data_IF_420510244433
#
_entry.id   IF_420510244433
#
_cell.length_a   1.000
_cell.length_b   1.000
_cell.length_c   1.000
_cell.angle_alpha   90.00
_cell.angle_beta   90.00
_cell.angle_gamma   90.00
#
_symmetry.space_group_name_H-M   'P 1'
#
loop_
_entity.id
_entity.type
_entity.pdbx_description
1 polymer ?
#
# COMPACT_ATOMS: atom_id res chain seq x y z
N UNK A 1 -21.80 -7.96 -0.38
CA UNK A 1 -20.27 -7.94 -0.03
C UNK A 1 -20.51 -6.34 0.32
N UNK A 2 -19.97 -6.63 1.83
CA UNK A 2 -19.74 -5.16 2.41
C UNK A 2 -18.38 -4.64 1.55
N UNK A 3 -18.42 -3.27 1.34
CA UNK A 3 -17.28 -2.53 0.71
C UNK A 3 -15.87 -2.61 1.51
N UNK A 4 -15.17 -3.25 1.21
CA UNK A 4 -13.68 -3.27 1.92
C UNK A 4 -13.22 -1.75 2.50
N UNK A 5 -12.61 -1.60 3.71
CA UNK A 5 -12.43 -0.03 3.92
C UNK A 5 -11.19 0.69 2.81
N UNK A 6 -11.49 2.13 2.65
CA UNK A 6 -10.19 3.00 1.65
C UNK A 6 -9.05 3.23 3.06
N UNK A 7 -8.11 3.23 2.57
CA UNK A 7 -7.23 3.21 1.01
C UNK A 7 -6.85 1.93 0.55
N UNK A 8 -6.58 1.71 -0.44
CA UNK A 8 -6.33 0.01 -1.12
C UNK A 8 -4.63 0.26 -1.04
N UNK A 9 -4.12 -0.61 -1.10
CA UNK A 9 -2.63 -1.45 -1.57
C UNK A 9 -3.17 -1.70 -2.68
N UNK A 10 -2.49 -1.19 -3.48
CA UNK A 10 -2.24 -1.90 -5.30
C UNK A 10 -1.12 -3.12 -5.24
N UNK A 11 -1.16 -4.49 -5.09
CA UNK A 11 -0.06 -4.83 -5.37
C UNK A 11 0.50 -5.26 -7.00
N UNK A 12 -0.39 -4.93 -7.72
CA UNK A 12 0.25 -5.50 -8.92
C UNK A 12 0.40 -5.12 -10.02
N UNK A 13 1.54 -6.16 -10.38
CA UNK A 13 2.71 -5.76 -10.89
C UNK A 13 2.83 -6.01 -12.38
N UNK A 14 2.23 -7.00 -12.99
CA UNK A 14 2.10 -7.73 -14.11
C UNK A 14 0.31 -7.76 -14.60
N UNK A 15 0.71 -7.21 -16.25
CA UNK A 15 -0.32 -7.36 -16.75
C UNK A 15 -1.24 -8.73 -16.80
N UNK A 16 -0.50 -9.97 -17.20
CA UNK A 16 -1.48 -11.29 -16.98
C UNK A 16 -1.82 -11.22 -15.63
N UNK A 17 -3.52 -11.72 -15.96
CA UNK A 17 -4.31 -11.76 -14.64
C UNK A 17 -5.16 -10.56 -14.03
N UNK A 18 -5.23 -9.18 -15.36
CA UNK A 18 -6.38 -8.33 -14.98
C UNK A 18 -7.33 -8.36 -16.56
N UNK A 19 -8.32 -7.65 -15.90
CA UNK A 19 -9.17 -7.22 -17.62
C UNK A 19 -8.22 -6.71 -18.70
N UNK A 20 -8.64 -6.78 -19.60
CA UNK A 20 -7.88 -5.71 -20.70
C UNK A 20 -8.25 -4.51 -20.59
N UNK A 21 -9.05 -3.78 -20.14
CA UNK A 21 -9.48 -2.68 -19.74
C UNK A 21 -8.77 -1.81 -19.10
N UNK A 22 -8.76 -2.43 -17.80
CA UNK A 22 -7.78 -2.42 -16.53
C UNK A 22 -6.08 -1.78 -16.48
N UNK A 23 -5.90 -2.72 -17.56
CA UNK A 23 -4.44 -2.81 -18.26
C UNK A 23 -4.21 -1.81 -19.29
N UNK A 24 -5.16 -1.58 -20.29
CA UNK A 24 -5.39 -0.50 -20.93
C UNK A 24 -4.97 1.14 -19.99
N UNK A 25 -6.26 1.35 -19.65
CA UNK A 25 -6.39 2.55 -18.62
C UNK A 25 -5.06 2.94 -17.51
N UNK A 26 -4.38 1.53 -17.26
CA UNK A 26 -3.48 1.91 -15.72
C UNK A 26 -1.94 2.39 -17.25
N UNK A 27 -2.12 1.79 -18.43
CA UNK A 27 -0.89 2.15 -19.43
C UNK A 27 -0.76 3.24 -19.65
N UNK A 28 -2.16 3.69 -19.99
CA UNK A 28 -2.70 5.46 -20.25
C UNK A 28 -1.76 6.18 -19.88
N UNK A 29 -2.31 5.92 -18.20
CA UNK A 29 -2.40 6.44 -16.99
C UNK A 29 -0.53 6.68 -17.23
N UNK A 30 0.14 6.27 -17.08
CA UNK A 30 1.23 6.05 -16.84
C UNK A 30 2.25 6.36 -17.72
N UNK A 31 1.71 6.28 -19.51
CA UNK A 31 2.73 6.75 -20.73
C UNK A 31 2.42 8.52 -20.84
N UNK A 32 0.54 8.72 -19.95
CA UNK A 32 0.64 10.63 -19.80
C UNK A 32 1.78 11.12 -19.15
N UNK A 33 2.03 10.39 -17.67
CA UNK A 33 2.63 10.96 -16.79
C UNK A 33 4.59 10.74 -17.62
N UNK A 34 4.91 9.98 -17.88
CA UNK A 34 6.21 10.12 -18.71
C UNK A 34 6.29 10.79 -19.84
N UNK A 35 5.19 10.75 -20.56
CA UNK A 35 5.35 12.30 -21.25
C UNK A 35 4.83 14.03 -21.05
N UNK A 36 4.35 13.60 -19.44
CA UNK A 36 4.74 15.46 -18.73
C UNK A 36 3.44 15.80 -18.84
N UNK A 37 2.57 14.97 -19.56
CA UNK A 37 0.95 15.33 -19.85
C UNK A 37 -0.10 14.87 -18.82
N UNK A 38 0.71 16.06 -17.17
CA UNK A 38 0.01 15.63 -16.32
C UNK A 38 -1.96 15.95 -16.48
N UNK A 39 -1.89 17.17 -17.08
CA UNK A 39 -3.77 17.24 -17.48
C UNK A 39 -4.56 15.88 -17.56
N UNK A 40 -3.61 15.25 -18.47
CA UNK A 40 -4.83 13.84 -18.71
C UNK A 40 -4.40 12.89 -17.79
N UNK A 41 -3.11 12.71 -16.77
CA UNK A 41 -2.75 11.82 -15.43
C UNK A 41 -3.87 12.36 -14.79
N UNK A 42 -4.18 13.51 -14.04
CA UNK A 42 -5.62 14.09 -13.15
C UNK A 42 -7.33 13.73 -13.61
N UNK A 43 -6.89 14.01 -14.72
CA UNK A 43 -8.06 13.35 -15.79
C UNK A 43 -8.71 12.29 -15.59
N UNK A 44 -8.06 11.14 -16.04
CA UNK A 44 -7.70 9.48 -15.57
C UNK A 44 -7.76 9.20 -13.88
N UNK A 45 -7.59 10.14 -13.20
CA UNK A 45 -7.38 9.83 -11.76
C UNK A 45 -9.09 10.17 -11.57
N UNK A 46 -9.54 11.40 -11.98
CA UNK A 46 -11.02 11.68 -11.51
C UNK A 46 -11.98 10.84 -12.30
N UNK A 47 -11.68 10.12 -12.82
CA UNK A 47 -12.76 9.34 -13.57
C UNK A 47 -12.03 7.46 -12.69
N UNK A 48 -11.21 7.91 -11.83
CA UNK A 48 -11.03 6.78 -11.28
C UNK A 48 -11.53 6.81 -9.56
N UNK A 49 -12.87 6.18 -9.60
CA UNK A 49 -14.05 6.30 -8.38
C UNK A 49 -13.52 5.44 -7.26
N UNK A 50 -12.59 4.27 -7.65
CA UNK A 50 -12.22 3.99 -6.63
C UNK A 50 -10.50 4.03 -6.06
N UNK A 51 -10.34 5.22 -6.57
CA UNK A 51 -8.87 5.53 -6.12
C UNK A 51 -7.81 4.62 -5.90
N UNK A 52 -8.03 3.80 -6.84
CA UNK A 52 -7.07 2.49 -6.70
C UNK A 52 -6.16 2.74 -8.01
N UNK A 53 -5.69 3.78 -8.61
CA UNK A 53 -4.43 4.15 -9.48
C UNK A 53 -3.99 5.13 -9.31
N UNK A 54 -4.20 6.10 -8.05
CA UNK A 54 -3.04 6.76 -8.03
C UNK A 54 -1.99 6.41 -7.35
N UNK A 55 -1.68 5.46 -6.44
CA UNK A 55 -1.19 4.77 -5.54
C UNK A 55 -0.56 3.69 -6.52
N UNK A 56 -0.73 3.02 -7.40
CA UNK A 56 -0.50 2.25 -8.61
C UNK A 56 0.94 2.01 -9.06
N UNK A 57 1.49 0.84 -9.79
CA UNK A 57 2.69 1.21 -10.43
C UNK A 57 2.70 0.84 -11.61
N UNK A 58 3.58 1.04 -12.46
CA UNK A 58 3.54 0.19 -13.98
C UNK A 58 3.08 -1.13 -13.76
N UNK A 59 2.82 -1.59 -14.31
CA UNK A 59 2.52 -2.83 -15.20
C UNK A 59 3.88 -3.34 -16.06
N UNK A 60 4.31 -4.61 -15.71
CA UNK A 60 5.49 -5.63 -16.91
C UNK A 60 6.78 -4.46 -16.45
N UNK A 61 6.83 -3.74 -15.56
CA UNK A 61 7.70 -2.99 -15.09
C UNK A 61 8.40 -2.80 -13.83
N UNK A 62 9.86 -2.72 -13.66
CA UNK A 62 10.47 -3.57 -12.69
C UNK A 62 11.04 -2.39 -11.43
N UNK A 63 10.75 -1.36 -11.59
CA UNK A 63 11.17 0.00 -11.07
C UNK A 63 10.40 0.49 -9.68
N UNK A 64 9.00 0.17 -10.13
CA UNK A 64 8.33 -0.33 -8.92
C UNK A 64 7.56 1.69 -8.37
N UNK A 65 8.17 2.12 -10.01
CA UNK A 65 7.92 3.71 -9.60
C UNK A 65 6.10 3.89 -9.58
N UNK A 66 5.64 4.22 -9.02
CA UNK A 66 4.11 5.35 -8.60
C UNK A 66 4.01 6.61 -9.15
N UNK A 67 2.95 7.09 -9.57
CA UNK A 67 2.65 8.70 -9.95
C UNK A 67 3.76 9.95 -9.57
N UNK A 68 3.96 9.52 -8.11
CA UNK A 68 4.56 10.68 -7.18
C UNK A 68 6.17 9.89 -8.00
N UNK A 69 6.50 8.98 -7.69
CA UNK A 69 8.33 8.65 -8.04
C UNK A 69 8.36 9.35 -9.18
N UNK A 70 7.62 9.21 -10.36
CA UNK A 70 7.68 9.38 -11.46
C UNK A 70 7.32 11.49 -11.80
N UNK A 71 6.49 11.75 -11.06
CA UNK A 71 6.60 13.21 -10.94
C UNK A 71 8.12 13.83 -10.32
N UNK A 72 8.45 13.24 -9.04
CA UNK A 72 9.71 13.70 -8.78
C UNK A 72 11.11 13.84 -9.72
N UNK A 73 11.02 12.29 -10.21
CA UNK A 73 12.21 11.66 -10.71
C UNK A 73 12.30 12.50 -12.27
N UNK A 74 10.82 12.98 -13.16
CA UNK A 74 10.97 14.07 -14.42
C UNK A 74 10.80 15.80 -13.82
N UNK A 75 10.99 15.70 -12.26
CA UNK A 75 11.05 17.19 -12.43
C UNK A 75 10.03 17.87 -12.38
N UNK A 76 8.63 17.23 -12.65
CA UNK A 76 7.65 17.53 -12.67
C UNK A 76 7.18 18.81 -12.33
N UNK A 77 7.52 19.63 -11.15
CA UNK A 77 7.47 20.75 -10.68
C UNK A 77 6.24 20.42 -9.24
N UNK A 78 6.79 21.39 -8.55
CA UNK A 78 5.72 21.70 -7.18
C UNK A 78 4.07 21.38 -7.37
N UNK A 79 3.45 22.40 -8.21
CA UNK A 79 2.14 21.64 -8.58
C UNK A 79 1.62 20.24 -8.82
N UNK A 80 2.63 19.72 -9.44
CA UNK A 80 1.95 18.17 -10.09
C UNK A 80 1.98 17.28 -8.85
N UNK A 81 3.29 17.49 -8.15
CA UNK A 81 3.54 16.79 -6.85
C UNK A 81 2.48 17.30 -5.74
N UNK A 82 2.00 18.36 -5.60
CA UNK A 82 0.91 18.76 -4.51
C UNK A 82 -0.44 18.16 -5.15
N UNK A 83 -0.45 18.33 -6.40
CA UNK A 83 -1.85 17.55 -6.87
C UNK A 83 -2.08 15.77 -6.94
N UNK A 84 -1.05 15.36 -6.59
CA UNK A 84 -0.83 13.73 -6.33
C UNK A 84 -1.33 13.28 -5.19
N UNK A 85 -0.80 14.33 -4.48
CA UNK A 85 -0.70 14.33 -2.86
C UNK A 85 -2.16 14.51 -2.66
N UNK A 86 -2.42 15.60 -2.83
CA UNK A 86 -4.21 15.84 -2.57
C UNK A 86 -4.89 14.36 -3.40
N UNK A 87 -4.77 13.93 -4.36
CA UNK A 87 -5.46 12.97 -4.62
C UNK A 87 -5.12 11.70 -3.90
N UNK A 88 -3.94 11.58 -2.69
CA UNK A 88 -3.81 10.44 -2.35
C UNK A 88 -2.72 9.55 -2.49
N UNK A 89 -1.85 9.88 -3.15
CA UNK A 89 -0.73 10.10 -2.92
C UNK A 89 0.45 9.23 -1.52
N UNK A 90 0.41 8.29 -1.56
CA UNK A 90 1.51 7.90 -0.27
C UNK A 90 2.82 8.41 -0.48
N UNK A 91 3.27 8.97 0.66
CA UNK A 91 4.67 9.79 0.76
C UNK A 91 5.65 8.83 1.12
N UNK A 92 4.97 7.97 1.79
CA UNK A 92 6.27 6.81 2.13
C UNK A 92 6.07 5.61 1.23
N UNK A 93 5.54 5.20 0.52
CA UNK A 93 5.71 4.14 -0.78
C UNK A 93 7.16 4.08 -1.00
N UNK A 94 8.18 2.98 -1.13
CA UNK A 94 9.11 2.62 -1.72
C UNK A 94 9.00 1.89 -3.02
N UNK A 95 9.65 2.30 -4.01
CA UNK A 95 9.81 1.82 -5.48
C UNK A 95 10.99 0.41 -4.89
N UNK A 96 11.29 -0.20 -5.98
CA UNK A 96 12.10 -1.53 -5.75
C UNK A 96 13.60 -1.47 -5.29
N UNK A 97 13.82 -0.29 -5.77
CA UNK A 97 14.66 0.12 -4.87
C UNK A 97 15.15 0.34 -3.61
N UNK A 98 13.89 0.82 -3.10
CA UNK A 98 13.71 0.67 -1.39
C UNK A 98 13.39 2.52 -1.19
N UNK A 99 13.75 3.51 -2.42
CA UNK A 99 13.67 4.63 -2.21
C UNK A 99 12.10 4.97 -2.14
N UNK A 100 11.88 6.37 -1.73
CA UNK A 100 11.06 7.37 -1.68
C UNK A 100 10.95 7.94 -2.41
N UNK A 101 9.53 9.14 -2.72
CA UNK A 101 9.63 9.74 -4.02
C UNK A 101 10.19 11.16 -2.70
N UNK A 102 10.47 11.51 -1.64
CA UNK A 102 11.06 12.14 -1.06
C UNK A 102 13.05 11.89 -1.11
N UNK A 103 13.60 10.67 -0.84
CA UNK A 103 14.77 10.05 -0.87
C UNK A 103 14.88 10.84 -2.60
N UNK A 104 14.53 10.38 -3.67
CA UNK A 104 14.88 10.83 -4.61
C UNK A 104 15.10 11.95 -5.00
N UNK A 105 14.05 13.16 -4.41
CA UNK A 105 13.88 14.58 -4.38
C UNK A 105 14.93 15.21 -3.67
N UNK A 106 15.67 14.24 -2.77
CA UNK A 106 16.98 14.58 -1.51
C UNK A 106 17.83 14.38 -2.87
N UNK A 107 18.47 13.10 -3.62
CA UNK A 107 19.19 12.70 -4.03
C UNK A 107 19.15 13.76 -5.76
N UNK A 108 18.33 14.71 -5.97
CA UNK A 108 18.43 15.12 -7.08
C UNK A 108 18.56 16.68 -6.47
N UNK A 109 18.64 17.20 -5.84
CA UNK A 109 19.08 18.38 -5.07
C UNK A 109 17.28 19.57 -5.13
N UNK A 110 16.07 18.63 -5.25
CA UNK A 110 14.99 19.20 -5.56
C UNK A 110 14.46 19.65 -4.04
N UNK A 111 15.06 20.41 -3.08
CA UNK A 111 14.87 21.28 -1.78
C UNK A 111 13.56 21.86 -1.69
N UNK A 112 12.63 22.69 -2.69
CA UNK A 112 11.54 23.30 -2.82
C UNK A 112 10.59 21.81 -2.51
N UNK A 113 10.39 20.50 -2.50
CA UNK A 113 9.63 19.78 -2.62
C UNK A 113 9.75 19.21 -1.59
N UNK A 114 11.08 18.93 -0.53
CA UNK A 114 11.09 18.06 0.52
C UNK A 114 10.24 18.11 1.69
N UNK A 115 9.98 19.51 1.79
CA UNK A 115 8.63 19.66 2.81
C UNK A 115 7.54 19.29 2.70
N UNK A 116 7.08 18.82 1.50
CA UNK A 116 5.93 18.31 0.75
C UNK A 116 6.01 16.80 1.22
N UNK A 117 6.95 16.46 0.51
CA UNK A 117 7.09 14.74 0.67
C UNK A 117 7.93 13.78 1.83
N UNK A 118 7.82 14.89 2.27
CA UNK A 118 8.22 13.87 4.10
C UNK A 118 6.94 13.22 4.64
N UNK A 119 6.67 12.36 5.15
CA UNK A 119 5.67 11.37 5.34
C UNK A 119 5.73 12.10 6.32
N UNK A 120 4.57 12.57 7.52
CA UNK A 120 3.82 12.72 8.12
C UNK A 120 3.35 11.73 9.13
N UNK A 121 4.24 11.29 10.43
CA UNK A 121 4.07 10.00 11.02
C UNK A 121 2.97 10.59 12.17
N UNK A 122 1.81 10.16 11.99
CA UNK A 122 0.80 10.45 12.92
C UNK A 122 0.24 9.03 14.07
N UNK A 123 1.08 8.28 14.01
CA UNK A 123 1.10 6.52 14.94
C UNK A 123 2.50 6.84 14.98
N UNK A 124 2.95 7.06 16.63
CA UNK A 124 4.49 6.81 17.04
C UNK A 124 4.66 5.54 17.54
N UNK A 125 4.66 4.58 16.21
CA UNK A 125 4.71 3.17 16.15
C UNK A 125 6.96 3.32 16.16
N UNK A 126 7.16 2.45 17.08
CA UNK A 126 8.85 2.15 16.79
C UNK A 126 8.79 0.99 15.66
N UNK A 127 10.11 2.01 14.97
CA UNK A 127 10.71 1.26 14.01
C UNK A 127 11.39 0.14 13.84
N UNK A 128 11.37 -0.34 14.86
CA UNK A 128 11.60 -1.63 15.16
C UNK A 128 10.69 -2.77 15.27
N UNK A 129 9.61 -2.38 15.55
CA UNK A 129 8.28 -3.42 16.36
C UNK A 129 7.52 -2.91 14.88
N UNK A 130 7.69 -1.78 14.04
CA UNK A 130 7.24 -2.39 12.48
C UNK A 130 7.82 -2.93 12.12
N UNK A 131 9.23 -2.92 11.48
CA UNK A 131 10.07 -4.07 11.00
C UNK A 131 9.41 -5.32 11.23
N UNK A 132 9.79 -5.43 12.52
CA UNK A 132 9.59 -7.42 12.87
C UNK A 132 7.71 -7.34 12.57
N UNK A 133 6.80 -6.46 12.67
CA UNK A 133 5.61 -6.41 12.14
C UNK A 133 5.30 -6.75 10.67
N UNK A 134 6.27 -6.16 10.46
CA UNK A 134 5.93 -5.97 8.68
C UNK A 134 6.70 -7.66 8.16
N UNK A 135 7.89 -8.08 8.39
CA UNK A 135 8.14 -9.04 8.30
C UNK A 135 7.25 -10.48 8.46
N UNK A 136 6.33 -10.39 9.48
CA UNK A 136 5.44 -11.61 9.88
C UNK A 136 4.18 -11.35 9.32
N UNK A 137 3.64 -10.31 8.87
CA UNK A 137 2.59 -9.87 7.81
C UNK A 137 3.27 -10.16 6.47
N UNK A 138 3.93 -10.26 6.33
CA UNK A 138 4.81 -10.44 4.57
C UNK A 138 4.63 -11.99 4.60
N UNK A 139 5.03 -12.63 6.12
CA UNK A 139 5.12 -14.44 5.58
C UNK A 139 3.78 -14.50 6.03
N UNK A 140 2.63 -14.25 6.86
CA UNK A 140 1.54 -14.54 6.49
C UNK A 140 0.62 -14.53 5.40
N UNK A 141 0.87 -13.42 4.55
CA UNK A 141 0.28 -13.30 3.23
C UNK A 141 0.79 -14.08 2.19
N UNK A 142 1.94 -14.78 2.39
CA UNK A 142 2.43 -15.57 1.77
C UNK A 142 2.46 -17.09 1.84
N UNK A 143 1.85 -17.21 3.06
CA UNK A 143 1.40 -18.82 3.61
C UNK A 143 -0.39 -18.58 3.31
N UNK A 144 -1.01 -17.67 3.43
CA UNK A 144 -2.40 -17.70 3.31
C UNK A 144 -2.79 -16.90 1.80
N UNK A 145 -1.91 -16.03 1.52
CA UNK A 145 -2.68 -15.62 -0.40
C UNK A 145 -1.66 -16.79 -1.13
N UNK A 146 -3.40 -17.22 -2.35
CA UNK A 146 -2.57 -18.37 -2.73
C UNK A 146 -2.04 -17.57 -4.29
N UNK A 147 -1.70 -18.11 -5.02
CA UNK A 147 -0.57 -18.22 -6.37
C UNK A 147 -1.96 -16.99 -6.77
N UNK A 148 -1.32 -15.36 -7.48
CA UNK A 148 -0.13 -15.26 -7.91
C UNK A 148 0.76 -14.25 -7.11
N UNK A 149 0.22 -14.58 -5.64
CA UNK A 149 0.83 -13.11 -4.45
C UNK A 149 2.48 -13.10 -4.31
N UNK A 150 2.84 -14.30 -4.41
CA UNK A 150 3.89 -14.09 -5.22
C UNK A 150 4.73 -13.04 -5.44
N UNK A 151 4.00 -13.04 -6.79
CA UNK A 151 4.49 -12.12 -7.67
C UNK A 151 3.70 -10.42 -7.28
N UNK A 152 3.45 -10.52 -6.34
CA UNK A 152 2.64 -9.15 -5.99
C UNK A 152 3.51 -8.40 -5.93
N UNK A 153 3.65 -6.47 -5.43
CA UNK A 153 3.88 -6.31 -5.03
C UNK A 153 3.07 -5.58 -3.24
N UNK A 154 3.96 -6.84 -2.27
CA UNK A 154 3.43 -7.00 -1.54
C UNK A 154 3.32 -5.46 -0.22
N UNK A 155 2.13 -5.22 0.10
CA UNK A 155 1.94 -3.94 1.46
C UNK A 155 3.28 -3.46 1.91
N UNK A 156 3.31 -2.04 2.16
CA UNK A 156 4.34 -1.31 2.94
C UNK A 156 3.31 -0.90 4.37
N UNK A 157 3.82 -1.28 5.53
CA UNK A 157 3.74 -0.97 6.43
C UNK A 157 3.33 0.95 6.93
N UNK A 158 4.28 1.15 6.79
CA UNK A 158 5.16 2.21 6.82
C UNK A 158 3.90 3.53 6.16
N UNK A 159 3.22 3.31 5.22
CA UNK A 159 2.06 4.24 4.92
C UNK A 159 0.67 4.10 5.73
N UNK A 160 0.67 3.13 6.36
CA UNK A 160 -0.40 3.39 7.23
C UNK A 160 -0.20 4.40 8.33
N UNK A 161 0.83 4.84 8.81
CA UNK A 161 1.35 5.76 9.48
C UNK A 161 1.20 7.33 9.33
N UNK A 162 1.24 7.37 7.84
CA UNK A 162 0.30 8.62 7.02
C UNK A 162 -1.38 9.04 7.67
N UNK A 163 -1.69 7.74 7.77
CA UNK A 163 -3.27 7.80 7.51
C UNK A 163 -4.16 8.14 9.31
N UNK A 164 -5.17 8.96 9.17
CA UNK A 164 -6.02 9.39 10.88
C UNK A 164 -6.38 7.46 10.97
N UNK A 165 -6.69 6.83 10.14
CA UNK A 165 -7.25 5.74 10.36
C UNK A 165 -5.88 4.65 9.93
N UNK A 166 -5.31 4.10 10.31
CA UNK A 166 -3.97 3.34 10.06
C UNK A 166 -4.78 1.80 9.98
N UNK A 167 -5.36 2.15 8.41
CA UNK A 167 -6.43 0.54 7.92
C UNK A 167 -6.37 0.49 6.24
N UNK A 168 -6.06 -0.38 5.96
CA UNK A 168 -5.74 -0.26 4.43
C UNK A 168 -6.34 -1.73 4.43
N UNK A 169 -6.95 -2.04 2.81
CA UNK A 169 -6.98 -3.03 1.81
C UNK A 169 -6.24 -3.57 0.77
N UNK A 170 -5.87 -4.85 1.02
CA UNK A 170 -4.85 -5.12 -0.25
C UNK A 170 -5.96 -6.40 -0.76
N UNK A 171 -6.14 -5.97 -1.73
CA UNK A 171 -6.76 -7.44 -2.80
C UNK A 171 -5.51 -8.42 -3.37
N UNK A 172 -6.34 -9.77 -3.31
CA UNK A 172 -5.31 -10.49 -4.05
C UNK A 172 -6.60 -11.31 -4.83
N UNK A 173 -6.42 -11.63 -6.12
CA UNK A 173 -7.05 -12.68 -6.95
C UNK A 173 -8.52 -13.47 -6.44
N UNK A 174 -8.27 -14.44 -5.35
CA UNK A 174 -9.43 -14.70 -4.85
C UNK A 174 -9.35 -15.11 -2.98
N UNK A 175 -9.44 -13.19 -2.67
CA UNK A 175 -9.40 -12.98 -1.55
C UNK A 175 -9.04 -11.59 -1.36
N UNK A 176 -8.73 -11.07 0.33
CA UNK A 176 -8.60 -9.86 0.57
C UNK A 176 -7.97 -10.22 1.55
N UNK A 177 -7.00 -9.24 1.82
CA UNK A 177 -6.33 -8.71 3.57
C UNK A 177 -6.99 -7.66 3.94
N UNK A 178 -7.87 -7.31 4.73
CA UNK A 178 -7.95 -6.19 5.87
C UNK A 178 -6.91 -6.00 6.55
N UNK A 179 -6.29 -4.81 6.89
CA UNK A 179 -5.28 -4.72 8.25
C UNK A 179 -5.37 -3.45 8.76
N UNK A 180 -5.43 -3.51 9.80
CA UNK A 180 -4.89 -1.88 11.05
C UNK A 180 -4.11 -1.97 12.22
N UNK A 181 -2.91 -1.31 12.05
CA UNK A 181 -2.45 -0.96 13.32
C UNK A 181 -2.92 -0.55 14.00
N UNK A 182 -2.74 -1.04 15.39
CA UNK A 182 -3.56 0.02 16.73
C UNK A 182 -2.18 -0.52 18.23
N UNK A 183 -2.90 -0.22 19.23
CA UNK A 183 -2.34 -0.13 20.44
C UNK A 183 -3.17 -1.06 20.99
N UNK A 184 -3.14 -2.65 21.36
CA UNK A 184 -3.93 -3.00 22.26
C UNK A 184 -4.30 -2.42 23.82
N UNK A 185 -5.36 -2.14 23.87
CA UNK A 185 -5.81 -1.66 25.00
C UNK A 185 -6.47 -2.49 26.14
N UNK A 186 -6.08 -4.21 26.06
CA UNK A 186 -5.92 -5.13 26.41
C UNK A 186 -5.64 -6.73 26.26
N UNK A 187 -5.16 -7.89 26.79
CA UNK A 187 -4.01 -8.45 26.56
C UNK A 187 -4.44 -9.77 25.63
N UNK A 188 -4.60 -10.19 24.82
CA UNK A 188 -5.54 -11.22 23.47
C UNK A 188 -5.24 -12.93 23.71
N UNK A 189 -3.91 -12.21 24.20
CA UNK A 189 -3.13 -14.09 24.93
C UNK A 189 -1.96 -13.40 25.95
N UNK A 190 -1.32 -14.60 26.52
CA UNK A 190 -0.32 -14.59 27.48
C UNK A 190 0.78 -14.21 27.17
N UNK A 191 0.94 -14.15 25.24
CA UNK A 191 2.19 -13.99 24.71
C UNK A 191 2.22 -12.05 24.25
N UNK A 192 1.11 -11.55 24.71
CA UNK A 192 0.63 -10.14 24.24
C UNK A 192 0.74 -9.12 25.17
N UNK A 193 1.46 -8.31 25.79
CA UNK A 193 1.42 -7.33 26.82
C UNK A 193 0.46 -6.05 26.88
N UNK A 194 -0.02 -5.79 27.76
CA UNK A 194 -1.35 -4.46 27.58
C UNK A 194 0.14 -3.88 27.27
N UNK A 195 -0.69 -2.83 26.16
CA UNK A 195 -0.14 -1.85 25.32
C UNK A 195 0.62 -1.57 24.48
N UNK A 196 0.71 -2.89 23.58
CA UNK A 196 1.39 -3.24 22.39
C UNK A 196 1.01 -3.11 21.21
N UNK A 197 1.55 -2.24 20.29
CA UNK A 197 1.54 -2.12 18.90
C UNK A 197 1.25 -3.35 18.31
N UNK A 198 -0.08 -3.46 17.82
CA UNK A 198 0.27 -4.39 16.88
C UNK A 198 -0.65 -4.65 15.71
N UNK A 199 -0.85 -5.11 14.85
CA UNK A 199 -1.25 -5.25 13.28
C UNK A 199 -2.59 -6.56 13.50
N UNK A 200 -4.10 -6.02 13.40
CA UNK A 200 -5.03 -7.07 13.26
C UNK A 200 -5.61 -6.95 11.69
N UNK A 201 -5.62 -8.69 11.74
CA UNK A 201 -5.41 -8.93 9.96
C UNK A 201 -6.51 -9.71 10.02
N UNK A 202 -7.51 -9.10 8.99
CA UNK A 202 -8.67 -10.17 8.51
C UNK A 202 -7.87 -10.79 6.93
N UNK A 203 -7.77 -12.06 7.24
CA UNK A 203 -8.06 -12.47 5.98
C UNK A 203 -9.51 -13.07 5.03
N UNK A 204 -9.73 -13.30 3.86
CA UNK A 204 -10.88 -13.91 3.37
C UNK A 204 -10.46 -14.52 2.40
N UNK A 205 -10.48 -15.69 1.91
CA UNK A 205 -10.68 -16.08 0.51
C UNK A 205 -11.88 -16.69 0.28
N UNK A 206 -11.83 -16.47 -0.97
CA UNK A 206 -13.12 -16.89 -1.64
C UNK A 206 -13.84 -18.20 -2.08
N UNK A 207 -12.27 -19.08 -2.00
CA UNK A 207 -12.37 -20.44 -2.77
C UNK A 207 -12.68 -21.37 -1.75
N UNK A 208 -14.32 -22.33 -2.52
CA UNK A 208 -14.92 -22.99 -2.10
C UNK A 208 -15.66 -22.41 -1.18
N UNK A 209 -16.39 -22.59 0.17
CA UNK A 209 -17.15 -22.19 0.93
C UNK A 209 -16.76 -20.48 1.50
N UNK A 210 -15.90 -20.47 1.47
CA UNK A 210 -15.59 -19.01 1.68
C UNK A 210 -14.88 -18.78 3.37
N UNK A 211 -13.67 -18.80 3.52
CA UNK A 211 -12.67 -18.54 4.91
C UNK A 211 -12.13 -17.41 5.17
N UNK A 212 -12.84 -17.00 6.43
CA UNK A 212 -12.04 -15.70 6.79
C UNK A 212 -11.02 -16.09 8.29
N UNK A 213 -10.46 -15.73 7.84
CA UNK A 213 -8.69 -16.19 9.19
C UNK A 213 -8.97 -14.40 10.52
N UNK A 214 -8.69 -14.66 11.05
CA UNK A 214 -8.59 -13.29 11.95
C UNK A 214 -6.94 -13.58 12.86
N UNK A 215 -6.17 -12.64 12.27
CA UNK A 215 -4.70 -12.68 13.00
C UNK A 215 -4.63 -11.46 13.94
N UNK A 216 -4.10 -11.53 15.15
CA UNK A 216 -3.31 -10.44 15.60
C UNK A 216 -1.43 -10.82 15.15
N UNK A 217 -1.18 -10.12 15.15
CA UNK A 217 0.69 -9.93 14.67
C UNK A 217 1.20 -8.39 15.07
N UNK A 218 2.27 -8.91 16.15
CA UNK A 218 2.75 -8.41 17.41
C UNK A 218 4.48 -8.41 16.84
N UNK A 219 5.37 -7.85 17.37
CA UNK A 219 6.43 -7.63 17.05
C UNK A 219 7.25 -8.79 17.95
N UNK A 220 6.44 -9.57 18.81
CA UNK A 220 7.24 -11.12 19.49
C UNK A 220 6.57 -12.29 18.38
N UNK A 221 5.71 -12.03 17.56
CA UNK A 221 4.60 -13.79 16.76
C UNK A 221 3.53 -12.94 16.24
N UNK A 222 2.95 -13.68 15.58
CA UNK A 222 1.67 -13.99 15.36
C UNK A 222 0.63 -14.95 15.71
N UNK A 223 -1.05 -14.51 16.09
CA UNK A 223 -1.97 -15.36 16.40
C UNK A 223 -2.98 -15.41 15.73
N UNK A 224 -3.26 -16.52 15.64
CA UNK A 224 -4.81 -17.11 14.82
C UNK A 224 -5.96 -17.14 15.59
N UNK A 225 -6.36 -15.86 15.58
CA UNK A 225 -7.62 -15.74 17.11
C UNK A 225 -8.97 -16.52 16.62
N UNK A 226 -9.42 -16.53 15.41
CA UNK A 226 -10.72 -17.12 15.16
C UNK A 226 -10.62 -17.16 13.44
N UNK A 227 -11.45 -18.31 13.11
CA UNK A 227 -11.46 -19.10 11.59
C UNK A 227 -13.48 -18.93 11.88
N UNK A 228 -13.81 -18.32 10.42
CA UNK A 228 -15.02 -18.67 10.15
C UNK A 228 -15.48 -18.96 8.71
N UNK A 229 -16.33 -19.99 8.68
CA UNK A 229 -16.49 -20.32 7.27
C UNK A 229 -18.28 -20.45 6.98
#
# INVERSE_FOLDING_TARGET
>A
MFPFPKPYWDGWTRSKGFKPELVASRRRLFEAAERGHWPVVFELLSEDAGAELVNATRLDESSGYTLLHLAVTAESGFEVVERLLAAGSFRAARCSMGERPYDIAQRQGQSVLLPLLLPEKKHPVPDQTLSSIQVLFRELILEDGLSPVREMRLPSLEVLLEQEEPTMTFQIPFGVFVYRLQILSFPIAIEFEQKEWVLLVRSYQRMGDGIERHYVVSEHGRLLVSIRG
#
